data_IF_215505726409
#
_entry.id   IF_215505726409
#
_cell.length_a   1.000
_cell.length_b   1.000
_cell.length_c   1.000
_cell.angle_alpha   90.00
_cell.angle_beta   90.00
_cell.angle_gamma   90.00
#
_symmetry.space_group_name_H-M   'P 1'
#
loop_
_entity.id
_entity.type
_entity.pdbx_description
1 polymer ?
#
# COMPACT_ATOMS: atom_id res chain seq x y z
N UNK A 1 0.76 17.64 -1.65
CA UNK A 1 1.76 17.09 -2.55
C UNK A 1 1.77 15.56 -2.37
N UNK A 2 2.12 14.52 -3.69
CA UNK A 2 1.92 13.42 -3.66
C UNK A 2 2.70 12.61 -2.27
N UNK A 3 3.67 13.35 -2.40
CA UNK A 3 4.69 12.06 -1.33
C UNK A 3 5.82 12.13 -1.70
N UNK A 4 5.70 11.21 -2.93
CA UNK A 4 7.05 10.42 -3.84
C UNK A 4 7.53 11.31 -5.06
N UNK A 5 8.80 11.31 -4.73
CA UNK A 5 9.99 11.82 -5.68
C UNK A 5 9.56 11.62 -7.32
N UNK A 6 9.08 12.62 -8.17
CA UNK A 6 9.07 12.50 -9.47
C UNK A 6 10.51 12.02 -10.05
N UNK A 7 10.74 11.10 -11.17
CA UNK A 7 11.78 10.92 -11.93
C UNK A 7 12.18 11.01 -13.14
N UNK A 8 10.77 10.77 -14.01
CA UNK A 8 10.57 11.05 -14.93
C UNK A 8 9.38 11.34 -15.67
N UNK A 9 9.14 12.15 -16.34
CA UNK A 9 8.10 13.00 -17.14
C UNK A 9 8.01 12.13 -18.58
N UNK A 10 6.87 11.22 -18.79
CA UNK A 10 6.95 10.77 -19.99
C UNK A 10 5.52 11.53 -20.79
N UNK A 11 5.40 12.05 -22.11
CA UNK A 11 4.35 12.01 -22.77
C UNK A 11 4.28 11.48 -24.13
N UNK A 12 2.72 11.48 -24.52
CA UNK A 12 2.73 10.77 -26.11
C UNK A 12 2.15 12.25 -27.05
N UNK A 13 2.96 12.20 -28.20
CA UNK A 13 3.21 13.22 -28.93
C UNK A 13 2.24 12.73 -30.59
N UNK A 14 1.09 13.38 -30.91
CA UNK A 14 0.39 12.85 -32.01
C UNK A 14 0.79 13.92 -33.58
N UNK A 15 1.72 13.46 -34.19
CA UNK A 15 2.18 14.33 -35.19
C UNK A 15 1.55 14.70 -36.20
N UNK A 16 0.06 13.97 -36.42
CA UNK A 16 -0.81 14.95 -37.23
C UNK A 16 -1.22 15.85 -36.80
N UNK A 17 -1.29 16.22 -35.73
CA UNK A 17 -1.60 17.48 -34.63
C UNK A 17 -0.27 18.73 -34.31
N UNK A 18 0.87 17.95 -33.71
CA UNK A 18 1.56 18.61 -33.27
C UNK A 18 3.23 18.37 -33.31
N UNK A 19 3.79 19.09 -33.90
CA UNK A 19 5.30 18.59 -34.17
C UNK A 19 6.35 17.82 -33.11
N UNK A 20 5.58 18.51 -31.86
CA UNK A 20 6.25 17.64 -30.65
C UNK A 20 7.90 19.05 -30.33
N UNK A 21 7.85 20.14 -31.40
CA UNK A 21 9.16 21.28 -31.12
C UNK A 21 9.38 21.32 -29.72
N UNK A 22 7.85 22.08 -29.11
CA UNK A 22 7.78 22.36 -27.86
C UNK A 22 8.61 21.48 -27.00
N UNK A 23 8.42 19.81 -26.81
CA UNK A 23 8.69 19.00 -25.62
C UNK A 23 10.15 18.79 -26.03
N UNK A 24 10.77 18.99 -27.52
CA UNK A 24 12.27 18.35 -27.80
C UNK A 24 13.36 20.09 -27.63
N UNK A 25 12.36 21.36 -27.41
CA UNK A 25 13.17 22.24 -26.51
C UNK A 25 13.45 22.17 -24.98
N UNK A 26 12.09 21.66 -24.45
CA UNK A 26 12.29 21.31 -23.01
C UNK A 26 13.01 20.16 -22.49
N UNK A 27 13.92 19.58 -23.59
CA UNK A 27 14.81 19.06 -23.29
C UNK A 27 14.03 17.40 -22.93
N UNK A 28 13.01 17.23 -23.78
CA UNK A 28 12.44 15.44 -23.79
C UNK A 28 13.06 14.91 -24.97
N UNK A 29 13.66 13.94 -24.70
CA UNK A 29 14.15 12.89 -25.77
C UNK A 29 12.86 12.01 -26.16
N UNK A 30 13.34 11.40 -27.80
CA UNK A 30 12.33 10.93 -28.14
C UNK A 30 12.57 9.61 -27.77
N UNK A 31 12.16 8.34 -27.62
CA UNK A 31 12.05 6.96 -26.98
C UNK A 31 11.77 6.30 -28.06
N UNK A 32 10.52 6.60 -28.86
CA UNK A 32 10.23 5.19 -29.98
C UNK A 32 8.72 5.96 -30.97
N UNK A 33 8.16 4.80 -31.09
CA UNK A 33 7.08 5.20 -31.81
C UNK A 33 5.82 4.86 -31.10
N UNK A 34 4.97 4.72 -30.78
CA UNK A 34 3.43 3.64 -30.53
C UNK A 34 3.11 2.87 -32.06
N UNK A 35 2.34 2.18 -31.31
CA UNK A 35 2.05 0.95 -32.70
C UNK A 35 0.57 1.29 -33.04
N UNK A 36 -0.17 2.56 -32.63
CA UNK A 36 -1.47 2.97 -32.78
C UNK A 36 -2.55 2.08 -32.45
N UNK A 37 -2.36 1.38 -31.29
CA UNK A 37 -3.55 1.30 -30.82
C UNK A 37 -3.90 2.09 -29.67
N UNK A 38 -5.62 1.44 -29.28
CA UNK A 38 -6.73 2.22 -28.32
C UNK A 38 -6.98 1.13 -27.58
N UNK A 39 -7.31 1.58 -26.60
CA UNK A 39 -7.99 0.75 -25.35
C UNK A 39 -9.39 0.56 -24.91
N UNK A 40 -10.20 0.03 -25.05
CA UNK A 40 -11.60 -0.02 -24.98
C UNK A 40 -12.17 -1.01 -24.49
N UNK A 41 -12.98 -1.26 -23.34
CA UNK A 41 -13.98 -2.40 -22.62
C UNK A 41 -12.50 -3.13 -22.24
N UNK A 42 -11.60 -2.97 -22.17
CA UNK A 42 -10.65 -4.11 -21.13
C UNK A 42 -9.50 -4.64 -22.75
N UNK A 43 -9.85 -4.33 -24.30
CA UNK A 43 -9.72 -4.82 -25.42
C UNK A 43 -8.77 -3.73 -25.97
N UNK A 44 -7.43 -4.32 -27.10
CA UNK A 44 -7.06 -3.23 -27.59
C UNK A 44 -7.30 -3.21 -29.06
N UNK A 45 -7.55 -2.10 -30.01
CA UNK A 45 -7.80 -2.11 -30.99
C UNK A 45 -7.15 -1.29 -31.87
N UNK A 46 -6.68 -1.31 -33.10
CA UNK A 46 -5.88 -0.84 -34.11
C UNK A 46 -6.90 0.25 -34.47
N UNK A 47 -6.26 1.65 -34.39
CA UNK A 47 -6.85 2.67 -34.89
C UNK A 47 -5.91 3.91 -35.80
N UNK A 48 -4.18 3.01 -35.83
CA UNK A 48 -3.61 3.63 -37.05
C UNK A 48 -3.20 4.87 -36.45
N UNK A 49 -3.23 5.27 -35.53
CA UNK A 49 -2.44 6.92 -34.97
C UNK A 49 -1.44 6.54 -34.85
N UNK A 50 -0.22 6.95 -35.06
CA UNK A 50 1.17 6.49 -34.96
C UNK A 50 1.68 7.82 -33.74
N UNK A 51 1.73 7.51 -32.21
CA UNK A 51 2.16 8.78 -31.36
C UNK A 51 3.78 8.74 -31.11
N UNK A 52 4.86 9.27 -30.91
CA UNK A 52 5.71 9.56 -30.55
C UNK A 52 6.20 9.79 -29.32
N UNK A 53 6.48 8.90 -28.72
CA UNK A 53 6.97 8.89 -27.30
C UNK A 53 8.20 9.40 -26.67
N UNK A 54 7.75 10.24 -25.85
CA UNK A 54 8.75 11.49 -25.57
C UNK A 54 9.36 11.38 -23.66
N UNK A 55 10.29 11.28 -23.55
CA UNK A 55 10.73 11.33 -21.80
C UNK A 55 11.59 12.33 -21.68
N UNK A 56 11.56 12.97 -20.20
CA UNK A 56 12.40 13.86 -19.88
C UNK A 56 12.83 13.11 -18.14
N UNK A 57 14.06 12.43 -18.09
CA UNK A 57 14.93 12.63 -16.90
C UNK A 57 15.03 13.59 -16.01
N UNK A 58 13.94 13.66 -14.75
CA UNK A 58 14.19 15.17 -14.05
C UNK A 58 15.85 15.13 -13.43
N UNK A 59 16.35 13.74 -12.94
CA UNK A 59 17.71 13.57 -12.48
C UNK A 59 18.48 12.75 -12.77
N UNK A 60 19.74 13.25 -13.06
CA UNK A 60 21.06 13.04 -13.63
C UNK A 60 20.85 11.05 -13.52
N UNK A 61 20.53 10.71 -12.41
CA UNK A 61 20.39 9.24 -11.97
C UNK A 61 19.34 8.10 -12.18
N UNK A 62 18.67 9.09 -12.61
CA UNK A 62 16.72 8.58 -13.15
C UNK A 62 16.78 7.24 -13.36
N UNK A 63 17.52 7.02 -14.66
CA UNK A 63 17.52 5.56 -14.92
C UNK A 63 18.64 4.90 -14.18
N UNK A 64 19.47 4.85 -13.31
CA UNK A 64 19.81 4.15 -12.64
C UNK A 64 18.65 3.56 -11.50
N UNK A 65 18.11 4.53 -10.50
CA UNK A 65 17.27 4.02 -10.00
C UNK A 65 15.82 3.78 -10.26
N UNK A 66 15.13 3.98 -11.28
CA UNK A 66 14.47 3.24 -12.43
C UNK A 66 14.86 1.62 -12.47
N UNK A 67 15.99 1.80 -13.27
CA UNK A 67 16.23 0.28 -13.48
C UNK A 67 16.84 -0.53 -11.90
N UNK A 68 16.94 -0.26 -10.91
CA UNK A 68 17.66 -0.91 -9.68
C UNK A 68 16.14 -2.01 -9.54
N UNK A 69 16.77 -2.96 -9.45
CA UNK A 69 15.97 -4.08 -8.67
C UNK A 69 14.92 -4.05 -7.22
N UNK A 70 14.97 -2.94 -6.34
CA UNK A 70 14.50 -2.54 -5.18
C UNK A 70 14.40 -1.13 -5.25
N UNK A 71 13.60 -0.51 -4.31
CA UNK A 71 13.15 0.98 -4.38
C UNK A 71 14.64 1.85 -3.91
N UNK A 72 15.24 2.46 -3.69
CA UNK A 72 16.25 3.40 -3.96
C UNK A 72 16.13 4.54 -2.64
N UNK A 73 16.91 5.00 -1.97
CA UNK A 73 16.83 5.56 -0.53
C UNK A 73 15.71 6.54 -1.38
N UNK A 74 16.05 7.49 -2.57
CA UNK A 74 15.41 9.06 -3.07
C UNK A 74 14.50 8.70 -3.37
N UNK A 75 14.23 6.98 -3.94
CA UNK A 75 12.71 6.97 -4.40
C UNK A 75 11.81 6.96 -2.92
N UNK A 76 12.21 6.56 -2.03
CA UNK A 76 11.59 6.54 -0.41
C UNK A 76 11.42 7.59 0.30
N UNK A 77 12.19 8.79 -0.26
CA UNK A 77 12.10 10.20 0.42
C UNK A 77 10.43 10.63 0.01
N UNK A 78 10.02 10.44 1.31
CA UNK A 78 8.96 10.84 1.67
C UNK A 78 7.21 10.23 1.55
N UNK A 79 7.88 8.70 1.46
CA UNK A 79 6.16 8.02 1.36
C UNK A 79 6.49 7.28 2.46
N UNK A 80 7.41 6.49 3.50
CA UNK A 80 7.41 5.16 4.33
C UNK A 80 8.39 5.26 5.13
N UNK A 81 8.81 5.28 5.99
CA UNK A 81 10.30 4.70 6.89
C UNK A 81 10.62 3.34 6.44
N UNK A 82 11.91 3.39 6.13
CA UNK A 82 12.24 2.07 5.30
C UNK A 82 11.68 1.48 5.94
N UNK A 83 11.43 -0.37 5.46
CA UNK A 83 10.70 -1.22 6.10
C UNK A 83 11.58 -1.65 7.39
N UNK A 84 10.89 -1.36 8.79
CA UNK A 84 11.95 -1.67 9.87
C UNK A 84 12.47 -2.99 10.04
N UNK A 85 11.41 -3.88 9.18
CA UNK A 85 11.60 -5.43 8.76
C UNK A 85 12.11 -6.16 7.28
N UNK A 86 12.93 -7.11 7.32
CA UNK A 86 12.73 -7.95 6.15
C UNK A 86 12.05 -8.67 6.29
N UNK A 87 10.68 -8.61 5.31
CA UNK A 87 9.50 -9.83 5.31
C UNK A 87 10.39 -11.31 4.82
N UNK A 88 10.90 -11.20 4.19
CA UNK A 88 12.01 -12.54 3.92
C UNK A 88 12.21 -13.38 4.89
N UNK A 89 12.81 -12.40 6.02
CA UNK A 89 13.45 -12.91 6.98
C UNK A 89 12.54 -13.37 8.31
N UNK A 90 11.05 -13.00 8.31
CA UNK A 90 10.16 -13.12 9.06
C UNK A 90 9.51 -14.59 9.32
N UNK A 91 9.11 -15.31 10.19
CA UNK A 91 8.05 -16.24 10.57
C UNK A 91 6.85 -15.60 10.49
N UNK A 92 6.24 -15.75 9.57
CA UNK A 92 4.69 -15.43 9.22
C UNK A 92 3.87 -16.48 9.75
N UNK A 93 4.21 -17.60 10.26
CA UNK A 93 3.61 -19.16 10.87
C UNK A 93 3.69 -18.62 12.07
N UNK A 94 4.90 -18.40 12.80
CA UNK A 94 5.31 -17.97 14.22
C UNK A 94 4.18 -16.62 14.41
N UNK A 95 4.31 -15.40 13.64
CA UNK A 95 3.30 -14.23 13.85
C UNK A 95 2.15 -14.77 14.12
N UNK A 96 1.55 -15.09 13.27
CA UNK A 96 0.02 -15.87 12.93
C UNK A 96 -0.14 -17.03 14.45
N UNK A 97 0.16 -18.18 15.29
CA UNK A 97 0.53 -18.75 16.40
C UNK A 97 0.41 -17.48 17.11
N UNK A 98 1.24 -16.35 17.75
CA UNK A 98 0.85 -15.68 18.51
C UNK A 98 -0.40 -14.72 18.70
N UNK A 99 -0.98 -14.35 17.60
CA UNK A 99 -2.05 -13.72 17.67
C UNK A 99 -3.22 -14.46 17.48
N UNK A 100 -2.69 -15.99 17.74
CA UNK A 100 -4.10 -16.90 18.03
C UNK A 100 -4.22 -17.35 19.94
N UNK A 101 -3.19 -16.69 20.25
CA UNK A 101 -3.30 -16.51 21.69
C UNK A 101 -4.40 -15.45 22.29
N UNK A 102 -4.94 -14.16 21.55
CA UNK A 102 -5.86 -13.19 21.41
C UNK A 102 -6.94 -13.54 21.42
N UNK A 103 -7.73 -13.68 22.21
CA UNK A 103 -8.90 -14.07 22.50
C UNK A 103 -10.19 -12.97 21.52
N UNK A 104 -11.04 -13.59 21.02
CA UNK A 104 -11.43 -12.87 19.46
C UNK A 104 -13.02 -12.20 20.62
N UNK A 105 -12.58 -10.93 20.69
CA UNK A 105 -13.97 -10.07 21.12
C UNK A 105 -15.34 -9.72 20.05
N UNK A 106 -14.92 -10.42 18.72
CA UNK A 106 -15.89 -10.25 17.76
C UNK A 106 -17.44 -10.63 17.72
N UNK A 107 -18.50 -9.97 17.94
CA UNK A 107 -19.72 -10.40 17.84
C UNK A 107 -19.62 -11.62 16.83
N UNK A 108 -20.23 -12.63 16.74
CA UNK A 108 -20.26 -14.14 16.23
C UNK A 108 -21.10 -13.84 14.51
N UNK A 109 -21.87 -12.69 14.36
CA UNK A 109 -22.38 -11.98 13.36
C UNK A 109 -21.50 -11.49 11.91
N UNK A 110 -21.88 -12.35 10.90
CA UNK A 110 -21.03 -12.02 9.61
C UNK A 110 -19.35 -12.23 9.35
N UNK A 111 -18.94 -12.90 10.44
CA UNK A 111 -17.55 -12.81 10.47
C UNK A 111 -17.03 -13.92 9.38
N UNK A 112 -15.91 -13.64 8.31
CA UNK A 112 -15.63 -13.95 7.12
C UNK A 112 -14.37 -14.32 7.16
N UNK A 113 -13.59 -14.29 8.23
CA UNK A 113 -12.15 -14.55 8.73
C UNK A 113 -12.17 -14.88 10.16
N UNK A 114 -10.79 -15.89 10.66
CA UNK A 114 -10.28 -15.77 11.88
C UNK A 114 -10.37 -14.24 12.40
N UNK A 115 -10.19 -14.19 13.54
CA UNK A 115 -9.56 -13.08 14.37
C UNK A 115 -7.93 -12.60 14.04
N UNK A 116 -7.04 -14.16 13.97
CA UNK A 116 -5.42 -13.60 14.05
C UNK A 116 -5.19 -13.20 12.64
N UNK A 117 -5.80 -13.36 11.76
CA UNK A 117 -5.23 -12.87 10.15
C UNK A 117 -5.16 -11.56 10.26
N UNK A 118 -6.11 -11.10 10.01
CA UNK A 118 -6.68 -9.79 9.83
C UNK A 118 -5.88 -9.03 11.29
N UNK A 119 -5.62 -9.47 11.87
CA UNK A 119 -4.70 -8.88 13.63
C UNK A 119 -3.30 -8.83 12.76
N UNK A 120 -3.21 -10.26 12.27
CA UNK A 120 -1.22 -10.28 12.22
C UNK A 120 -0.95 -9.68 11.13
N UNK A 121 -2.15 -9.36 10.07
CA UNK A 121 -1.76 -8.69 8.56
C UNK A 121 -1.77 -6.81 9.46
N UNK A 122 -2.62 -6.32 10.45
CA UNK A 122 -2.14 -4.93 10.60
C UNK A 122 -1.46 -5.06 11.67
N UNK A 123 -0.55 -6.12 12.33
CA UNK A 123 0.88 -5.86 12.91
C UNK A 123 1.64 -5.68 12.47
N UNK A 124 1.63 -6.76 11.12
CA UNK A 124 3.05 -6.82 10.05
C UNK A 124 2.84 -5.15 9.22
N UNK A 125 1.77 -4.81 9.30
CA UNK A 125 1.84 -3.66 8.17
C UNK A 125 2.14 -2.11 8.89
N UNK A 126 1.77 -2.43 10.15
CA UNK A 126 2.16 -1.35 11.27
C UNK A 126 3.96 -1.52 11.85
N UNK A 127 4.56 -2.62 11.40
CA UNK A 127 5.82 -2.86 11.71
C UNK A 127 6.71 -2.81 10.94
N UNK A 128 5.81 -2.61 9.34
CA UNK A 128 6.77 -1.81 7.98
C UNK A 128 6.37 -0.78 7.99
N UNK A 129 5.47 0.15 9.19
CA UNK A 129 5.63 1.49 9.01
C UNK A 129 4.17 1.63 8.33
N UNK A 130 2.97 0.96 8.12
CA UNK A 130 1.84 1.30 7.85
C UNK A 130 1.18 2.52 8.87
N UNK A 131 0.18 3.47 8.59
CA UNK A 131 0.25 4.49 9.56
C UNK A 131 -1.17 4.91 9.05
N UNK A 132 -2.53 4.19 8.14
CA UNK A 132 -3.59 4.21 7.74
C UNK A 132 -4.09 2.61 7.26
N UNK A 133 -5.41 2.27 7.15
CA UNK A 133 -6.17 1.38 7.03
C UNK A 133 -5.88 1.26 5.50
N UNK A 134 -5.55 2.10 4.47
CA UNK A 134 -5.52 2.18 3.26
C UNK A 134 -4.04 1.70 2.65
N UNK A 135 -3.22 2.22 3.31
CA UNK A 135 -1.68 1.55 3.59
C UNK A 135 -1.51 0.14 3.40
N UNK A 136 -2.27 -0.19 4.80
CA UNK A 136 -2.41 -1.60 4.93
C UNK A 136 -3.04 -2.77 4.10
N UNK A 137 -4.54 -2.01 3.20
CA UNK A 137 -4.57 -2.81 1.68
C UNK A 137 -3.92 -2.52 0.97
N UNK A 138 -2.89 -1.48 0.26
CA UNK A 138 -2.21 -1.30 -0.88
C UNK A 138 -0.91 -2.47 -0.66
N UNK A 139 -0.71 -3.06 0.78
CA UNK A 139 0.21 -3.27 0.96
C UNK A 139 -0.20 -4.98 0.72
N UNK A 140 -0.92 -5.33 0.81
CA UNK A 140 -1.74 -6.59 0.94
C UNK A 140 -1.86 -7.14 -0.26
N UNK A 141 -2.41 -6.24 -1.37
CA UNK A 141 -3.23 -6.28 -2.37
C UNK A 141 -2.26 -7.10 -3.38
N UNK A 142 -0.32 -6.36 -3.29
CA UNK A 142 0.21 -7.19 -3.92
C UNK A 142 0.89 -8.40 -3.72
N UNK A 143 0.09 -9.04 -2.76
CA UNK A 143 0.62 -10.02 -1.86
C UNK A 143 0.57 -11.64 -2.55
N UNK A 144 1.82 -12.72 -2.79
CA UNK A 144 1.60 -13.93 -3.35
C UNK A 144 0.69 -14.26 -2.95
N UNK A 145 -0.21 -15.59 -3.57
CA UNK A 145 -0.63 -16.92 -3.07
C UNK A 145 -0.45 -17.33 -2.21
N UNK A 146 1.23 -17.92 -2.21
CA UNK A 146 1.88 -18.75 -1.22
C UNK A 146 1.62 -17.94 0.59
N UNK A 147 2.10 -16.52 0.35
CA UNK A 147 2.07 -15.55 1.59
C UNK A 147 0.78 -15.62 1.60
N UNK A 148 -0.72 -15.30 1.10
CA UNK A 148 -1.61 -15.52 1.58
C UNK A 148 -2.33 -16.96 2.71
N UNK A 149 -1.33 -18.15 1.81
CA UNK A 149 -1.78 -18.67 2.30
C UNK A 149 -1.52 -19.55 3.79
N UNK A 150 0.35 -18.81 3.96
CA UNK A 150 0.71 -18.87 5.70
C UNK A 150 0.54 -17.92 6.63
N UNK A 151 -0.40 -16.76 5.36
CA UNK A 151 -1.57 -15.59 6.83
C UNK A 151 -2.68 -16.42 7.15
N UNK A 152 -2.78 -17.47 6.41
CA UNK A 152 -4.52 -18.28 6.86
C UNK A 152 -5.59 -17.31 5.82
N UNK A 153 -5.79 -16.43 5.31
CA UNK A 153 -6.49 -15.64 4.58
C UNK A 153 -7.37 -16.55 3.28
N UNK A 154 -8.28 -17.35 3.94
CA UNK A 154 -8.88 -18.42 3.62
C UNK A 154 -10.34 -17.68 3.46
N UNK A 155 -11.23 -17.54 2.27
CA UNK A 155 -12.52 -17.31 2.38
C UNK A 155 -12.85 -18.28 1.34
N UNK A 156 -13.96 -19.11 1.41
CA UNK A 156 -14.78 -19.89 0.75
C UNK A 156 -14.21 -20.90 -0.18
N UNK A 157 -13.12 -21.44 0.28
CA UNK A 157 -11.94 -22.16 -0.18
C UNK A 157 -10.88 -21.44 -1.24
N UNK A 158 -10.98 -20.21 -1.31
CA UNK A 158 -10.28 -19.72 -2.21
C UNK A 158 -9.20 -18.33 -1.31
N UNK A 159 -7.88 -18.45 -1.79
CA UNK A 159 -7.45 -17.23 -0.83
C UNK A 159 -7.96 -16.23 -1.63
N UNK A 160 -7.77 -15.16 -0.89
CA UNK A 160 -8.71 -13.58 -1.23
C UNK A 160 -7.74 -12.54 -0.12
N UNK A 161 -7.36 -11.26 -0.43
CA UNK A 161 -7.07 -10.42 0.30
C UNK A 161 -8.28 -9.80 0.75
N UNK A 162 -7.88 -9.49 2.26
CA UNK A 162 -8.91 -8.80 2.93
C UNK A 162 -9.04 -7.36 2.84
N UNK A 163 -10.44 -7.07 2.40
CA UNK A 163 -10.85 -5.65 2.01
C UNK A 163 -10.76 -5.09 3.55
N UNK A 164 -11.00 -3.42 2.87
CA UNK A 164 -10.17 -2.26 4.09
C UNK A 164 -11.64 -2.72 5.08
N UNK A 165 -12.64 -2.86 4.85
CA UNK A 165 -13.78 -3.51 6.12
C UNK A 165 -13.63 -4.16 6.78
N UNK A 166 -12.50 -5.37 6.57
CA UNK A 166 -12.06 -6.47 7.38
C UNK A 166 -11.28 -6.00 8.72
N UNK A 167 -10.29 -5.14 7.93
CA UNK A 167 -9.10 -4.52 9.07
C UNK A 167 -9.86 -2.90 9.91
N UNK A 168 -10.73 -2.60 9.39
CA UNK A 168 -11.64 -1.56 10.35
C UNK A 168 -12.61 -2.26 11.64
N UNK A 169 -13.06 -3.33 11.36
CA UNK A 169 -13.86 -4.16 12.32
C UNK A 169 -13.05 -5.33 12.89
N UNK A 170 -11.70 -5.80 12.52
CA UNK A 170 -10.95 -6.06 13.47
C UNK A 170 -10.29 -4.97 14.59
N UNK A 171 -9.73 -4.08 14.42
CA UNK A 171 -9.53 -2.73 15.25
C UNK A 171 -10.46 -2.46 15.80
N UNK A 172 -11.63 -1.46 15.10
CA UNK A 172 -12.89 -1.72 16.20
C UNK A 172 -12.77 -2.58 17.76
N UNK A 173 -12.90 -4.05 16.86
CA UNK A 173 -13.14 -4.80 18.01
C UNK A 173 -11.99 -5.14 19.20
N UNK A 174 -10.96 -4.90 18.75
CA UNK A 174 -9.51 -5.06 19.34
C UNK A 174 -9.11 -4.09 20.17
N UNK A 175 -9.46 -2.71 19.67
CA UNK A 175 -8.97 -1.43 20.94
C UNK A 175 -10.08 -0.71 21.59
N UNK A 176 -11.58 -1.48 21.24
CA UNK A 176 -12.70 -0.53 21.73
C UNK A 176 -13.90 -1.77 22.22
N UNK A 177 -14.09 -1.43 23.58
CA UNK A 177 -15.53 -1.37 24.10
C UNK A 177 -15.68 -0.44 24.85
N UNK A 178 -16.39 0.35 25.36
CA UNK A 178 -17.01 1.29 24.41
C UNK A 178 -17.10 2.71 23.88
N UNK A 179 -16.17 3.17 23.23
CA UNK A 179 -15.81 4.95 23.37
C UNK A 179 -14.61 5.20 22.01
N UNK A 180 -15.54 5.26 20.67
CA UNK A 180 -14.61 5.62 19.57
C UNK A 180 -15.45 7.08 19.24
N UNK A 181 -14.59 7.91 19.63
CA UNK A 181 -14.11 9.58 18.78
C UNK A 181 -13.26 9.44 18.27
N UNK A 182 -12.70 8.28 17.12
CA UNK A 182 -11.81 8.17 16.33
C UNK A 182 -12.03 9.46 15.58
N UNK A 183 -11.13 10.35 16.34
CA UNK A 183 -10.32 11.72 14.91
C UNK A 183 -9.96 11.10 14.20
N UNK A 184 -9.89 11.95 12.69
CA UNK A 184 -8.66 12.01 11.34
C UNK A 184 -7.85 12.24 12.00
N UNK A 185 -6.68 11.63 12.50
CA UNK A 185 -5.18 11.86 12.88
C UNK A 185 -4.33 10.89 12.70
N UNK A 186 -3.60 10.56 12.19
CA UNK A 186 -2.42 8.94 11.92
C UNK A 186 -2.21 8.75 13.08
N UNK A 187 -1.52 7.67 13.21
CA UNK A 187 -1.06 7.04 13.89
C UNK A 187 0.18 7.33 14.73
N UNK A 188 0.54 8.55 14.62
CA UNK A 188 1.67 9.36 15.18
C UNK A 188 1.23 10.27 15.40
N UNK A 189 0.71 10.61 16.82
CA UNK A 189 1.22 11.60 17.76
C UNK A 189 0.98 11.84 19.30
N UNK A 190 2.45 11.45 19.92
CA UNK A 190 3.27 11.20 21.18
C UNK A 190 3.70 10.41 21.65
N UNK A 191 4.08 9.66 21.06
CA UNK A 191 6.01 8.91 21.78
C UNK A 191 6.58 10.59 23.07
N UNK A 192 6.20 11.25 23.95
CA UNK A 192 6.61 12.09 24.33
C UNK A 192 5.71 13.05 25.36
N UNK A 193 6.35 12.90 26.48
CA UNK A 193 5.97 13.69 27.67
C UNK A 193 5.11 12.35 28.69
N UNK A 194 4.99 12.20 30.27
CA UNK A 194 4.43 12.38 30.78
C UNK A 194 3.65 11.13 31.61
N UNK A 195 4.94 10.78 32.65
CA UNK A 195 3.71 9.02 32.90
C UNK A 195 3.29 10.69 34.21
N UNK A 196 1.75 10.92 34.70
CA UNK A 196 0.98 10.72 36.38
C UNK A 196 -0.13 9.55 36.12
N UNK A 197 -0.28 9.05 37.02
CA UNK A 197 -1.38 8.20 37.38
C UNK A 197 -2.79 9.26 38.12
N UNK A 198 -3.70 8.37 37.58
CA UNK A 198 -5.23 8.72 38.47
C UNK A 198 -5.79 8.47 37.06
N UNK A 199 -7.22 7.44 37.15
CA UNK A 199 -7.65 7.08 38.07
C UNK A 199 -8.23 5.83 38.42
N UNK A 200 -8.19 4.58 38.88
CA UNK A 200 -8.97 3.90 39.11
C UNK A 200 -10.33 4.07 39.21
N UNK A 201 -11.30 3.71 38.28
CA UNK A 201 -12.89 3.44 38.54
C UNK A 201 -13.23 2.19 38.58
N UNK A 202 -13.46 1.51 39.56
CA UNK A 202 -14.43 0.04 39.73
C UNK A 202 -15.45 0.24 38.37
N UNK A 203 -15.89 -0.58 38.28
CA UNK A 203 -17.14 -1.62 37.67
C UNK A 203 -17.24 -2.72 37.98
N UNK A 204 -17.30 -3.86 38.94
CA UNK A 204 -17.54 -5.13 38.73
C UNK A 204 -19.19 -5.00 39.63
N UNK A 205 -20.42 -5.96 39.66
CA UNK A 205 -20.00 -6.89 38.61
C UNK A 205 -20.74 -6.88 37.27
#
# INVERSE_FOLDING_TARGET
KYGHPVLLAETFVDHTLFSGSCYRAAGFIPLGKTRGFGRSAGKYYPHGKIKTHFARPLYGDTLKQLSAPFPTPFMLTGTVPPPLLDLNRLDLAGLVAHMEAVKDPRKRCGVCYRFSTPLSIIVLAALLGAESLRQISQMVDPLPQKTLKELGCMRRRIYLTPENSIFRLALKAWICPPFYRLRPGGWKKNAGTGLSPRRFCACRP
#
